data_IF_482656742649
#
_entry.id   IF_482656742649
#
_cell.length_a   1.000
_cell.length_b   1.000
_cell.length_c   1.000
_cell.angle_alpha   90.00
_cell.angle_beta   90.00
_cell.angle_gamma   90.00
#
_symmetry.space_group_name_H-M   'P 1'
#
loop_
_entity.id
_entity.type
_entity.pdbx_description
1 polymer ?
#
# COMPACT_ATOMS: atom_id res chain seq x y z
N UNK A 1 6.95 -0.70 19.20
CA UNK A 1 5.79 0.28 20.01
C UNK A 1 5.36 1.03 18.77
N UNK A 2 3.89 0.65 18.17
CA UNK A 2 3.31 1.51 17.34
C UNK A 2 3.65 3.59 17.69
N UNK A 3 4.18 3.68 16.18
CA UNK A 3 4.49 5.45 16.07
C UNK A 3 3.18 5.87 16.57
N UNK A 4 2.91 6.62 17.15
CA UNK A 4 1.21 7.25 17.01
C UNK A 4 1.61 9.03 17.19
N UNK A 5 1.14 9.61 16.89
CA UNK A 5 0.71 11.26 17.31
C UNK A 5 -0.24 11.82 17.15
N UNK A 6 -0.48 12.94 17.43
CA UNK A 6 -2.17 13.96 17.15
C UNK A 6 -2.11 14.87 16.34
N UNK A 7 -3.19 15.27 15.74
CA UNK A 7 -3.28 16.12 15.01
C UNK A 7 -4.91 16.94 15.68
N UNK A 8 -4.82 17.74 16.22
CA UNK A 8 -6.13 18.35 17.39
C UNK A 8 -6.10 17.68 17.99
N UNK A 9 -7.57 16.58 17.46
CA UNK A 9 -8.31 15.84 18.31
C UNK A 9 -8.04 14.71 17.94
N UNK A 10 -8.00 14.20 17.03
CA UNK A 10 -7.63 12.71 16.26
C UNK A 10 -6.46 12.40 16.47
N UNK A 11 -6.25 10.88 16.54
CA UNK A 11 -5.67 10.29 16.87
C UNK A 11 -4.63 9.74 15.83
N UNK A 12 -3.23 9.57 15.11
CA UNK A 12 -2.92 9.01 14.09
C UNK A 12 -2.12 8.05 13.94
N UNK A 13 -2.04 7.02 14.25
CA UNK A 13 -0.93 5.89 13.98
C UNK A 13 -0.26 5.12 12.68
N UNK A 14 1.08 5.13 12.94
CA UNK A 14 1.80 4.31 12.06
C UNK A 14 1.97 3.38 11.68
N UNK A 15 1.27 2.50 10.74
CA UNK A 15 1.10 0.64 11.14
C UNK A 15 2.83 0.71 9.60
N UNK A 16 3.53 0.37 10.13
CA UNK A 16 4.60 -0.58 8.87
C UNK A 16 4.12 -1.75 8.66
N UNK A 17 4.02 -1.32 7.44
CA UNK A 17 4.30 -2.95 6.72
C UNK A 17 5.47 -4.01 6.96
N UNK A 18 6.77 -3.36 5.73
CA UNK A 18 7.79 -3.78 5.26
C UNK A 18 8.65 -2.16 5.99
N UNK A 19 9.49 -2.52 5.26
CA UNK A 19 11.21 -1.87 5.06
C UNK A 19 11.77 -2.19 4.37
N UNK A 20 13.14 -1.73 3.51
CA UNK A 20 14.20 -1.87 3.13
C UNK A 20 14.69 -1.18 2.29
N UNK A 21 15.86 -2.14 1.34
CA UNK A 21 16.48 -1.11 0.18
C UNK A 21 15.81 -1.56 -0.70
N UNK A 22 15.17 -0.84 -1.36
CA UNK A 22 14.22 -0.85 -2.76
C UNK A 22 14.84 -0.56 -4.09
N UNK A 23 15.62 0.43 -4.80
CA UNK A 23 16.26 0.74 -5.48
C UNK A 23 18.01 1.50 -5.43
N UNK A 24 19.09 0.88 -6.36
CA UNK A 24 19.63 1.81 -6.30
C UNK A 24 19.13 3.13 -7.05
N UNK A 25 19.55 4.08 -6.94
CA UNK A 25 18.87 5.43 -6.89
C UNK A 25 19.22 5.57 -8.90
N UNK A 26 20.51 5.38 -9.60
CA UNK A 26 20.27 5.41 -11.00
C UNK A 26 19.50 4.23 -11.62
N UNK A 27 18.43 3.70 -11.23
CA UNK A 27 18.02 2.49 -11.70
C UNK A 27 16.12 3.06 -11.78
N UNK A 28 16.05 4.13 -10.52
CA UNK A 28 14.99 4.88 -9.97
C UNK A 28 14.56 5.92 -11.07
N UNK A 29 15.74 6.86 -11.00
CA UNK A 29 15.70 8.36 -11.73
C UNK A 29 16.36 7.98 -13.29
N UNK A 30 15.35 8.16 -14.38
CA UNK A 30 15.42 8.30 -15.40
C UNK A 30 17.01 9.41 -16.00
N UNK A 31 17.27 10.64 -15.23
CA UNK A 31 18.03 11.24 -15.73
C UNK A 31 19.12 11.47 -14.33
N UNK A 32 20.01 10.17 -13.97
CA UNK A 32 20.53 10.32 -12.96
C UNK A 32 21.86 10.91 -13.41
N UNK A 33 22.18 11.62 -12.00
CA UNK A 33 24.08 12.18 -12.26
C UNK A 33 24.62 11.96 -10.99
N UNK A 34 25.37 10.87 -11.34
CA UNK A 34 26.22 10.16 -10.23
C UNK A 34 26.87 11.26 -9.01
N UNK A 35 27.95 12.44 -9.80
CA UNK A 35 27.87 13.46 -9.73
C UNK A 35 27.72 14.70 -8.63
N UNK A 36 26.03 14.94 -9.09
CA UNK A 36 25.33 15.73 -8.53
C UNK A 36 24.57 15.19 -6.95
N UNK A 37 24.68 13.42 -7.38
CA UNK A 37 23.87 13.19 -5.89
C UNK A 37 24.87 13.24 -5.37
N UNK A 38 26.20 12.80 -5.15
CA UNK A 38 27.36 12.64 -4.51
C UNK A 38 27.21 13.71 -3.74
N UNK A 39 26.94 14.70 -3.77
CA UNK A 39 27.01 16.08 -3.27
C UNK A 39 26.10 16.31 -2.26
N UNK A 40 24.97 15.76 -2.29
CA UNK A 40 23.80 15.64 -1.56
C UNK A 40 23.23 13.97 -0.83
N UNK A 41 24.14 12.80 -1.07
CA UNK A 41 24.08 11.70 -0.76
C UNK A 41 23.61 11.78 1.11
N UNK A 42 25.07 12.56 1.82
CA UNK A 42 25.01 12.45 3.28
C UNK A 42 23.45 12.76 3.57
N UNK A 43 22.68 13.72 3.06
CA UNK A 43 21.80 14.77 3.71
C UNK A 43 20.62 13.29 3.69
N UNK A 44 20.22 12.63 2.79
CA UNK A 44 19.69 11.51 2.71
C UNK A 44 19.91 10.18 4.11
N UNK A 45 21.34 10.08 4.43
CA UNK A 45 21.88 9.15 5.21
C UNK A 45 21.04 9.30 6.30
N UNK A 46 20.69 8.35 7.50
CA UNK A 46 20.95 6.77 6.96
C UNK A 46 19.23 6.57 6.76
N UNK A 47 18.25 7.79 6.62
CA UNK A 47 16.85 7.27 6.65
C UNK A 47 16.34 6.93 4.98
N UNK A 48 16.77 7.48 4.21
CA UNK A 48 16.46 7.42 2.92
C UNK A 48 17.17 6.65 1.93
N UNK A 49 18.45 6.78 2.05
CA UNK A 49 19.51 5.98 1.71
C UNK A 49 20.61 5.11 2.96
N UNK A 50 20.68 4.02 2.19
CA UNK A 50 21.69 3.12 3.05
C UNK A 50 22.26 2.05 2.12
N UNK A 51 23.81 2.10 2.31
CA UNK A 51 24.12 0.96 1.83
C UNK A 51 24.04 1.15 0.14
N UNK A 52 23.87 2.89 -0.60
CA UNK A 52 23.99 2.83 -1.89
C UNK A 52 22.57 2.55 -2.78
N UNK A 53 21.58 2.06 -1.31
CA UNK A 53 20.10 1.76 -1.90
C UNK A 53 19.73 3.03 -1.28
N UNK A 54 18.63 2.87 -1.78
CA UNK A 54 17.23 4.18 -1.89
C UNK A 54 16.80 3.12 -0.78
N UNK A 55 16.55 3.75 0.34
CA UNK A 55 15.43 3.04 1.82
C UNK A 55 14.15 3.64 1.55
N UNK A 56 12.67 2.28 1.40
CA UNK A 56 11.59 2.03 1.38
C UNK A 56 10.59 2.13 2.71
N UNK A 57 9.72 2.51 2.94
CA UNK A 57 8.66 2.20 3.80
C UNK A 57 7.98 1.83 3.41
N UNK A 58 6.98 0.83 3.41
CA UNK A 58 5.63 0.54 3.35
C UNK A 58 4.65 1.04 4.25
N UNK A 59 4.01 1.53 4.50
CA UNK A 59 3.44 1.70 5.90
C UNK A 59 1.96 2.30 5.45
N UNK A 60 0.75 2.01 6.33
CA UNK A 60 -0.76 2.39 5.92
C UNK A 60 -1.13 3.87 7.19
N UNK A 61 -1.79 4.95 7.65
CA UNK A 61 -1.94 5.08 7.99
C UNK A 61 -3.43 5.16 9.39
N UNK A 62 -3.69 5.13 9.94
CA UNK A 62 -5.18 4.78 10.83
C UNK A 62 -5.40 5.94 11.42
N UNK A 63 -6.20 6.63 11.53
CA UNK A 63 -6.58 7.92 11.94
C UNK A 63 -7.97 7.55 12.70
N UNK A 64 -7.79 7.75 13.85
CA UNK A 64 -9.06 7.43 14.62
C UNK A 64 -9.39 8.77 15.44
N UNK A 65 -10.48 8.89 14.89
CA UNK A 65 -11.59 10.23 14.97
C UNK A 65 -11.98 10.37 16.47
N UNK A 66 -12.40 9.02 17.27
CA UNK A 66 -12.72 8.90 18.23
C UNK A 66 -14.30 8.02 17.77
N UNK A 67 -15.32 8.55 16.44
CA UNK A 67 -16.21 8.03 16.16
C UNK A 67 -15.77 7.13 14.82
N UNK A 68 -15.03 7.31 14.44
CA UNK A 68 -14.77 6.26 12.98
C UNK A 68 -13.00 6.52 12.91
N UNK A 69 -12.70 5.13 12.89
CA UNK A 69 -11.23 4.58 12.44
C UNK A 69 -11.27 4.34 10.91
N UNK A 70 -10.28 5.90 9.87
CA UNK A 70 -10.28 5.41 8.67
C UNK A 70 -8.88 4.95 8.24
N UNK A 71 -8.69 3.69 7.85
CA UNK A 71 -7.35 3.22 6.99
C UNK A 71 -6.70 3.83 5.62
N UNK A 72 -5.80 4.62 5.88
CA UNK A 72 -5.40 5.76 4.63
C UNK A 72 -3.92 4.47 3.86
N UNK A 73 -4.58 3.24 3.08
CA UNK A 73 -3.71 2.69 2.05
C UNK A 73 -3.47 1.31 2.48
N UNK A 74 -3.42 0.81 2.04
CA UNK A 74 -3.56 -1.00 2.43
C UNK A 74 -1.44 -1.81 2.41
N UNK A 75 -0.93 -0.83 1.92
CA UNK A 75 0.37 -1.68 1.84
C UNK A 75 0.37 -2.83 0.35
N UNK A 76 1.27 -3.81 0.41
CA UNK A 76 1.66 -4.82 -0.63
C UNK A 76 0.86 -6.04 -0.31
N UNK A 77 0.50 -6.56 1.11
CA UNK A 77 -0.27 -7.61 1.50
C UNK A 77 0.18 -9.26 1.35
N UNK A 78 0.46 -9.94 2.22
CA UNK A 78 1.01 -11.44 2.43
C UNK A 78 0.78 -12.30 1.23
N UNK A 79 1.46 -12.83 0.60
CA UNK A 79 1.84 -14.44 -0.58
C UNK A 79 0.81 -13.76 -1.51
N UNK A 80 0.79 -12.42 -2.10
CA UNK A 80 0.30 -11.89 -3.23
C UNK A 80 1.62 -12.39 -4.39
N UNK A 81 1.35 -12.38 -5.77
CA UNK A 81 2.19 -12.73 -6.85
C UNK A 81 2.29 -11.60 -7.57
N UNK A 82 3.60 -10.62 -7.47
CA UNK A 82 3.84 -9.69 -8.14
C UNK A 82 4.60 -9.58 -8.80
N UNK A 83 4.51 -10.09 -10.09
CA UNK A 83 5.50 -10.49 -11.09
C UNK A 83 6.07 -9.23 -11.63
N UNK A 84 5.38 -8.12 -11.60
CA UNK A 84 6.18 -6.78 -11.85
C UNK A 84 6.96 -5.66 -11.08
N UNK A 85 7.08 -6.15 -9.96
CA UNK A 85 8.12 -5.62 -8.94
C UNK A 85 8.09 -6.80 -7.93
N UNK A 86 8.65 -7.68 -8.15
CA UNK A 86 9.41 -8.85 -7.14
C UNK A 86 9.66 -8.99 -5.96
N UNK A 87 10.06 -7.25 -5.42
CA UNK A 87 10.36 -6.99 -4.17
C UNK A 87 9.21 -6.95 -3.11
N UNK A 88 7.86 -6.97 -4.06
CA UNK A 88 6.98 -7.06 -2.98
C UNK A 88 6.19 -8.30 -3.00
N UNK A 89 6.50 -9.37 -4.01
CA UNK A 89 5.81 -10.72 -4.21
C UNK A 89 5.88 -11.47 -2.65
N UNK A 90 5.20 -12.09 -3.00
CA UNK A 90 5.28 -13.30 -1.42
C UNK A 90 5.77 -12.90 -0.26
N UNK A 91 5.34 -11.78 -0.26
CA UNK A 91 5.26 -11.30 1.35
C UNK A 91 4.49 -11.93 2.70
N UNK A 92 5.40 -11.88 3.30
CA UNK A 92 4.71 -12.72 4.89
C UNK A 92 5.23 -11.53 6.28
N UNK A 93 4.48 -10.14 6.20
CA UNK A 93 4.71 -9.48 7.00
C UNK A 93 3.88 -9.51 8.31
N UNK A 94 4.09 -8.90 9.29
CA UNK A 94 3.18 -8.70 10.71
C UNK A 94 2.68 -7.75 10.59
N UNK A 95 2.29 -7.02 9.10
CA UNK A 95 1.17 -6.17 9.24
C UNK A 95 0.24 -6.01 10.42
N UNK A 96 -0.95 -7.02 10.17
CA UNK A 96 -1.42 -7.30 11.02
C UNK A 96 -1.72 -7.66 12.52
N UNK A 97 -0.48 -7.45 13.00
CA UNK A 97 -0.05 -7.88 14.19
C UNK A 97 0.02 -6.52 14.53
N UNK A 98 0.77 -5.56 13.61
CA UNK A 98 1.30 -4.50 13.86
C UNK A 98 -0.04 -3.45 14.16
N UNK A 99 -1.21 -3.92 13.40
CA UNK A 99 -2.56 -3.15 13.72
C UNK A 99 -2.97 -3.74 15.21
N UNK A 100 -2.94 -4.79 15.50
CA UNK A 100 -3.33 -4.92 17.05
C UNK A 100 -3.14 -4.76 18.17
N UNK A 101 -1.33 -4.66 18.21
CA UNK A 101 -0.57 -3.88 18.94
C UNK A 101 -0.62 -2.31 19.27
N UNK A 102 -1.50 -1.71 17.81
CA UNK A 102 -1.78 0.03 18.45
C UNK A 102 -3.22 -0.09 18.98
N UNK A 103 -3.78 -1.29 18.99
CA UNK A 103 -5.06 -1.56 19.50
C UNK A 103 -6.07 -1.86 18.93
N UNK A 104 -6.30 -2.00 17.53
CA UNK A 104 -7.30 -2.01 16.61
C UNK A 104 -7.08 -3.54 15.81
N UNK A 105 -8.12 -4.39 15.40
CA UNK A 105 -8.52 -5.37 14.93
C UNK A 105 -9.11 -5.16 13.04
N UNK A 106 -9.28 -6.20 12.64
CA UNK A 106 -9.63 -5.79 11.31
C UNK A 106 -11.12 -4.92 11.19
N UNK A 107 -12.00 -5.11 12.08
CA UNK A 107 -13.10 -5.29 12.19
C UNK A 107 -13.82 -3.86 12.63
N UNK A 108 -12.69 -3.25 13.84
CA UNK A 108 -12.58 -2.00 13.49
C UNK A 108 -12.29 -0.95 12.99
N UNK A 109 -12.28 -1.04 11.94
CA UNK A 109 -11.64 -0.57 10.66
C UNK A 109 -13.38 0.01 10.18
N UNK A 110 -13.20 1.34 9.69
CA UNK A 110 -14.77 1.49 9.51
C UNK A 110 -14.71 2.22 8.04
N UNK A 111 -13.45 2.34 7.69
CA UNK A 111 -13.20 3.31 5.98
C UNK A 111 -11.93 2.86 5.79
N UNK A 112 -11.56 1.97 4.52
CA UNK A 112 -10.62 1.95 4.04
C UNK A 112 -10.28 3.04 3.05
N UNK A 113 -9.57 4.11 3.13
CA UNK A 113 -9.02 4.82 1.84
C UNK A 113 -8.36 4.76 1.18
N UNK A 114 -8.21 4.47 -0.58
CA UNK A 114 -6.97 4.31 -1.27
C UNK A 114 -6.57 5.83 -2.26
N UNK A 115 -5.49 5.47 -1.77
CA UNK A 115 -4.76 7.22 -2.17
C UNK A 115 -5.06 6.85 -3.71
N UNK A 116 -4.74 5.53 -4.48
CA UNK A 116 -4.35 5.18 -5.82
C UNK A 116 -4.41 4.10 -5.69
N UNK A 117 -4.78 2.83 -6.87
CA UNK A 117 -4.51 1.62 -6.46
C UNK A 117 -3.59 0.78 -7.46
N UNK A 118 -2.09 1.50 -6.82
CA UNK A 118 -0.80 0.67 -7.20
C UNK A 118 -0.83 -0.56 -6.17
N UNK A 119 0.13 -1.24 -6.33
CA UNK A 119 0.85 -2.46 -5.97
C UNK A 119 1.73 -2.51 -4.61
N UNK A 120 1.90 -1.02 -3.69
CA UNK A 120 2.18 -1.23 -2.44
C UNK A 120 1.06 -0.46 -2.13
N UNK A 121 0.01 -0.02 -2.11
CA UNK A 121 -1.63 1.01 -1.86
C UNK A 121 -2.30 0.07 -1.30
N UNK A 122 -2.92 -1.07 -1.92
CA UNK A 122 -3.77 -2.03 -1.39
C UNK A 122 -3.91 -3.14 -1.40
N UNK A 123 -2.72 -3.62 -0.87
CA UNK A 123 -2.55 -5.19 -0.90
C UNK A 123 -3.24 -5.74 0.47
N UNK A 124 -3.45 -5.35 1.28
CA UNK A 124 -4.34 -5.56 2.63
C UNK A 124 -5.55 -5.42 2.23
N UNK A 125 -6.01 -4.59 1.40
CA UNK A 125 -7.40 -4.77 0.74
C UNK A 125 -8.24 -6.39 1.05
N UNK A 126 -7.43 -6.96 1.21
CA UNK A 126 -7.74 -8.23 0.95
C UNK A 126 -6.79 -9.29 1.83
N UNK A 127 -7.19 -10.45 1.71
CA UNK A 127 -6.30 -11.71 2.75
C UNK A 127 -6.82 -13.23 2.13
N UNK A 128 -6.11 -14.07 1.93
CA UNK A 128 -6.34 -14.99 1.37
C UNK A 128 -7.25 -15.74 2.51
N UNK A 129 -8.05 -16.31 2.49
CA UNK A 129 -9.03 -17.73 3.37
C UNK A 129 -9.73 -18.60 2.74
N UNK A 130 -9.56 -19.77 2.87
CA UNK A 130 -9.79 -20.95 2.16
C UNK A 130 -9.59 -21.10 0.78
N UNK A 131 -8.63 -20.52 0.38
CA UNK A 131 -7.71 -20.45 -1.38
C UNK A 131 -8.48 -19.03 -1.87
N UNK A 132 -9.49 -18.28 -1.57
CA UNK A 132 -9.66 -16.86 -2.12
C UNK A 132 -9.48 -16.07 -1.30
N UNK A 133 -9.49 -14.71 -2.37
CA UNK A 133 -9.27 -13.52 -1.89
C UNK A 133 -10.56 -12.67 -1.07
N UNK A 134 -10.42 -12.48 0.00
CA UNK A 134 -11.63 -12.09 0.87
C UNK A 134 -11.14 -11.07 1.27
N UNK A 135 -12.02 -9.97 1.48
CA UNK A 135 -12.14 -8.18 2.02
C UNK A 135 -11.25 -8.52 3.87
N UNK A 136 -10.23 -7.76 3.93
CA UNK A 136 -9.60 -7.77 5.12
C UNK A 136 -10.39 -6.90 6.26
N UNK A 137 -10.91 -6.28 5.98
CA UNK A 137 -11.58 -5.35 6.97
C UNK A 137 -13.27 -5.45 6.58
N UNK A 138 -13.66 -6.46 7.31
CA UNK A 138 -15.44 -6.54 6.76
C UNK A 138 -16.40 -5.64 7.16
N UNK A 139 -15.99 -4.65 7.96
CA UNK A 139 -16.92 -3.81 8.60
C UNK A 139 -16.88 -2.25 7.52
N UNK A 140 -15.76 -2.26 6.94
CA UNK A 140 -15.04 -1.20 6.24
C UNK A 140 -16.21 -0.72 5.34
N UNK A 141 -16.01 0.31 4.64
CA UNK A 141 -16.53 1.24 3.24
C UNK A 141 -14.94 1.48 2.90
N UNK A 142 -14.81 0.79 1.85
CA UNK A 142 -14.09 0.98 0.82
C UNK A 142 -13.78 2.01 0.04
N UNK A 143 -12.93 3.25 -0.15
CA UNK A 143 -13.09 4.06 -0.77
C UNK A 143 -12.27 4.27 -2.12
N UNK A 144 -12.67 3.83 -3.46
CA UNK A 144 -11.30 4.07 -4.22
C UNK A 144 -11.64 4.82 -5.75
N UNK A 145 -10.54 5.21 -5.94
CA UNK A 145 -10.25 6.28 -6.89
C UNK A 145 -10.95 5.65 -8.31
N UNK A 146 -12.30 6.74 -8.83
CA UNK A 146 -12.94 6.25 -9.98
C UNK A 146 -12.41 6.28 -11.14
N UNK A 147 -10.89 7.12 -11.20
CA UNK A 147 -10.32 6.86 -12.66
C UNK A 147 -8.79 5.73 -12.62
N UNK A 148 -8.81 5.43 -11.71
CA UNK A 148 -7.43 4.40 -10.84
C UNK A 148 -8.45 3.09 -11.27
N UNK A 149 -9.65 3.18 -10.96
CA UNK A 149 -10.78 2.01 -11.12
C UNK A 149 -10.61 1.59 -12.73
N UNK A 150 -10.88 2.70 -13.57
CA UNK A 150 -10.72 2.75 -15.15
C UNK A 150 -9.61 2.03 -15.36
N UNK A 151 -8.22 2.88 -15.14
CA UNK A 151 -7.28 2.98 -15.94
C UNK A 151 -6.45 1.32 -15.72
N UNK A 152 -6.77 0.92 -14.11
CA UNK A 152 -6.34 -0.52 -14.15
C UNK A 152 -7.07 -1.80 -14.13
N UNK A 153 -7.95 -1.44 -14.67
CA UNK A 153 -9.44 -2.84 -14.67
C UNK A 153 -8.85 -3.26 -16.14
N UNK A 154 -7.86 -4.26 -16.17
CA UNK A 154 -7.32 -5.18 -16.80
C UNK A 154 -8.03 -5.66 -18.09
N UNK A 155 -9.48 -5.69 -18.18
CA UNK A 155 -10.64 -5.55 -19.23
C UNK A 155 -10.73 -4.49 -20.55
N UNK A 156 -10.49 -3.37 -19.40
CA UNK A 156 -10.67 -2.27 -19.99
C UNK A 156 -9.53 -1.59 -21.04
N UNK A 157 -10.04 -0.54 -21.78
CA UNK A 157 -9.05 -0.60 -23.15
C UNK A 157 -7.97 0.21 -22.55
N UNK A 158 -8.28 1.14 -21.52
CA UNK A 158 -7.40 2.15 -20.63
C UNK A 158 -5.73 0.94 -20.60
N UNK A 159 -6.11 0.27 -20.00
CA UNK A 159 -5.29 -0.97 -19.18
C UNK A 159 -4.46 -1.46 -20.43
N UNK A 160 -4.72 -1.74 -21.64
CA UNK A 160 -4.55 -2.94 -22.25
C UNK A 160 -3.12 -1.60 -23.40
N UNK A 161 -3.55 -0.47 -23.02
CA UNK A 161 -2.47 0.45 -24.12
C UNK A 161 -1.27 0.93 -23.36
N UNK A 162 -1.89 1.13 -22.11
CA UNK A 162 -0.71 1.62 -20.94
C UNK A 162 0.58 0.98 -20.76
N UNK A 163 1.70 2.42 -20.99
CA UNK A 163 2.64 1.80 -21.04
C UNK A 163 3.09 1.65 -19.46
N UNK A 164 4.10 0.05 -19.00
CA UNK A 164 4.04 0.05 -17.56
C UNK A 164 2.84 -0.75 -16.56
N UNK A 165 2.08 -0.98 -17.85
CA UNK A 165 0.82 -1.53 -16.88
C UNK A 165 1.09 -2.85 -15.90
N UNK A 166 2.11 -3.17 -16.34
CA UNK A 166 2.80 -4.77 -15.80
C UNK A 166 3.18 -4.90 -14.48
N UNK A 167 3.61 -3.89 -14.06
CA UNK A 167 3.97 -3.24 -12.70
C UNK A 167 3.00 -3.36 -11.28
N UNK A 168 1.64 -2.97 -12.00
CA UNK A 168 0.77 -3.51 -11.13
C UNK A 168 0.01 -4.74 -11.80
N UNK A 169 0.52 -5.89 -12.13
CA UNK A 169 0.17 -7.42 -12.72
C UNK A 169 -0.53 -7.94 -11.77
N UNK A 170 -1.89 -8.59 -11.43
CA UNK A 170 -2.37 -9.24 -10.91
C UNK A 170 -2.78 -8.37 -9.32
N UNK A 171 -2.64 -7.02 -9.29
CA UNK A 171 -3.14 -6.38 -8.19
C UNK A 171 -4.63 -6.15 -8.19
N UNK A 172 -5.05 -5.98 -9.56
CA UNK A 172 -6.50 -5.57 -9.52
C UNK A 172 -7.44 -6.77 -9.37
N UNK A 173 -7.21 -7.95 -9.78
CA UNK A 173 -7.86 -8.97 -9.39
C UNK A 173 -7.83 -9.91 -7.70
N UNK A 174 -6.76 -9.12 -7.33
CA UNK A 174 -6.20 -9.50 -6.16
C UNK A 174 -6.89 -9.40 -4.93
N UNK A 175 -6.81 -7.64 -5.04
CA UNK A 175 -6.64 -6.60 -4.47
C UNK A 175 -8.36 -5.99 -4.63
N UNK A 176 -8.56 -5.56 -5.66
CA UNK A 176 -9.49 -4.76 -5.94
C UNK A 176 -10.63 -5.69 -6.29
N UNK A 177 -10.70 -6.68 -7.25
CA UNK A 177 -11.92 -7.09 -7.75
C UNK A 177 -12.73 -7.84 -6.65
N UNK A 178 -12.13 -8.64 -5.12
CA UNK A 178 -13.04 -8.89 -4.72
C UNK A 178 -14.14 -7.95 -3.35
N UNK A 179 -13.23 -6.11 -2.94
CA UNK A 179 -13.85 -5.54 -2.58
C UNK A 179 -14.87 -4.44 -3.82
N UNK A 180 -14.72 -4.76 -4.44
CA UNK A 180 -15.43 -4.37 -5.16
C UNK A 180 -17.15 -5.19 -5.52
N UNK A 181 -16.75 -6.78 -5.13
CA UNK A 181 -17.72 -7.60 -5.12
C UNK A 181 -18.71 -7.89 -4.42
N UNK A 182 -17.46 -7.38 -2.84
CA UNK A 182 -18.48 -7.45 -1.53
C UNK A 182 -19.57 -6.45 -1.68
N UNK A 183 -19.44 -5.52 -2.66
CA UNK A 183 -20.77 -4.64 -2.17
C UNK A 183 -20.31 -3.46 -1.55
N UNK A 184 -18.91 -3.25 -0.52
CA UNK A 184 -18.39 -2.19 0.52
C UNK A 184 -17.62 -1.10 -0.35
N UNK A 185 -17.99 -0.47 -1.20
CA UNK A 185 -17.36 0.19 -1.43
C UNK A 185 -18.00 1.51 -2.18
N UNK A 186 -16.97 2.56 -2.41
CA UNK A 186 -17.60 3.80 -3.42
C UNK A 186 -16.28 4.28 -4.03
N UNK A 187 -16.99 4.24 -5.27
CA UNK A 187 -15.84 5.20 -6.44
C UNK A 187 -15.90 6.57 -6.37
N UNK A 188 -14.97 7.20 -5.97
CA UNK A 188 -14.45 8.68 -5.65
C UNK A 188 -13.84 8.91 -6.95
#
# INVERSE_FOLDING_TARGET
MAEAFRIGRYEVHRIEEWQGGFSPPEALFAEFEAEAFAQVADAFEPDCLREGMIYGYLQSWLIDTGDMRVLVDTGAGNGKQRPGIPIFGDLDTGFLSRLADAGYSPEDIDTVFCTHLHIDHVGWNTHLQDGEWVPTFPNATYCLPAVDDIAWNPDGDQYRTMSGAQVNANVYEDSVVPVLTSGRFWLV
#
